data_IF_573228793124
#
_entry.id   IF_573228793124
#
_cell.length_a   1.000
_cell.length_b   1.000
_cell.length_c   1.000
_cell.angle_alpha   90.00
_cell.angle_beta   90.00
_cell.angle_gamma   90.00
#
_symmetry.space_group_name_H-M   'P 1'
#
loop_
_entity.id
_entity.type
_entity.pdbx_description
1 polymer ?
#
# COMPACT_ATOMS: atom_id res chain seq x y z
N UNK A 1 1.87 -20.50 -19.31
CA UNK A 1 2.11 -18.60 -19.03
C UNK A 1 2.96 -18.19 -18.36
N UNK A 2 3.68 -17.28 -19.37
CA UNK A 2 4.90 -16.34 -18.92
C UNK A 2 4.88 -15.32 -18.18
N UNK A 3 5.46 -15.53 -16.65
CA UNK A 3 5.31 -14.11 -15.43
C UNK A 3 5.72 -13.52 -15.95
N UNK A 4 5.02 -11.89 -15.68
CA UNK A 4 5.60 -10.66 -16.28
C UNK A 4 7.47 -10.43 -15.31
N UNK A 5 7.87 -10.19 -16.44
CA UNK A 5 9.44 -10.07 -15.90
C UNK A 5 10.08 -8.44 -16.86
N UNK A 6 10.60 -8.46 -15.53
CA UNK A 6 11.14 -6.87 -15.48
C UNK A 6 12.39 -7.16 -16.72
N UNK A 7 13.29 -6.82 -17.19
CA UNK A 7 14.08 -6.42 -18.56
C UNK A 7 14.98 -5.83 -17.58
N UNK A 8 16.23 -6.08 -17.34
CA UNK A 8 17.30 -5.25 -16.67
C UNK A 8 18.27 -4.38 -17.66
N UNK A 9 17.94 -3.05 -18.22
CA UNK A 9 18.53 -3.16 -19.79
C UNK A 9 20.46 -2.96 -19.37
N UNK A 10 20.90 -3.41 -20.62
CA UNK A 10 21.95 -3.35 -20.68
C UNK A 10 22.56 -1.76 -20.68
N UNK A 11 23.56 -1.56 -19.52
CA UNK A 11 24.34 -0.04 -19.94
C UNK A 11 24.57 0.60 -21.69
N UNK A 12 23.57 1.01 -22.21
CA UNK A 12 24.18 1.97 -22.94
C UNK A 12 22.82 1.87 -23.94
N UNK A 13 21.60 1.42 -23.40
CA UNK A 13 20.26 1.45 -24.32
C UNK A 13 19.48 2.29 -23.44
N UNK A 14 19.26 3.63 -23.03
CA UNK A 14 18.31 4.16 -22.54
C UNK A 14 17.89 5.38 -23.35
N UNK A 15 17.32 5.28 -23.94
CA UNK A 15 16.55 6.38 -25.23
C UNK A 15 15.28 6.61 -24.51
N UNK A 16 14.99 7.84 -23.88
CA UNK A 16 13.57 7.85 -23.75
C UNK A 16 12.90 6.67 -23.07
N UNK A 17 12.59 7.00 -21.37
CA UNK A 17 11.48 7.05 -20.73
C UNK A 17 12.07 7.62 -19.45
N UNK A 18 10.86 8.76 -18.08
CA UNK A 18 11.55 9.04 -17.48
C UNK A 18 12.02 8.59 -16.18
N UNK A 19 12.80 9.69 -15.20
CA UNK A 19 12.95 8.91 -13.76
C UNK A 19 12.12 8.01 -12.93
N UNK A 20 11.86 7.84 -13.10
CA UNK A 20 10.40 6.34 -12.05
C UNK A 20 11.35 5.17 -12.58
N UNK A 21 11.82 4.52 -13.75
CA UNK A 21 12.27 3.30 -14.15
C UNK A 21 13.77 3.53 -13.66
N UNK A 22 14.24 4.54 -14.01
CA UNK A 22 15.55 4.83 -13.27
C UNK A 22 15.88 4.59 -12.27
N UNK A 23 14.92 4.98 -10.61
CA UNK A 23 14.92 4.66 -9.35
C UNK A 23 14.77 3.12 -9.47
N UNK A 24 13.97 2.39 -10.36
CA UNK A 24 13.14 0.92 -9.84
C UNK A 24 14.90 0.24 -10.33
N UNK A 25 15.29 0.51 -10.99
CA UNK A 25 16.64 -0.13 -11.40
C UNK A 25 17.56 0.50 -10.59
N UNK A 26 17.86 1.82 -10.02
CA UNK A 26 18.57 1.86 -8.93
C UNK A 26 18.57 0.84 -7.73
N UNK A 27 17.42 0.76 -7.42
CA UNK A 27 17.34 0.08 -5.89
C UNK A 27 17.24 -1.37 -6.56
N UNK A 28 17.31 -1.69 -7.86
CA UNK A 28 17.46 -3.51 -8.02
C UNK A 28 19.08 -3.64 -7.65
N UNK A 29 19.84 -2.48 -8.30
CA UNK A 29 21.10 -2.36 -8.37
C UNK A 29 21.65 -2.62 -7.03
N UNK A 30 21.42 -1.63 -6.10
CA UNK A 30 21.74 -1.17 -4.88
C UNK A 30 21.51 -2.39 -4.44
N UNK A 31 20.45 -3.19 -4.27
CA UNK A 31 20.59 -4.49 -3.51
C UNK A 31 21.02 -5.78 -3.90
N UNK A 32 21.44 -5.80 -5.38
CA UNK A 32 22.01 -7.33 -5.88
C UNK A 32 22.95 -7.29 -5.25
N UNK A 33 24.10 -6.94 -4.63
CA UNK A 33 25.38 -7.23 -3.89
C UNK A 33 25.03 -7.81 -2.62
N UNK A 34 24.13 -7.37 -2.10
CA UNK A 34 23.10 -7.95 -0.43
C UNK A 34 22.47 -8.92 -0.78
N UNK A 35 21.57 -9.32 -2.12
CA UNK A 35 20.92 -10.60 -2.23
C UNK A 35 21.19 -11.54 -2.96
N UNK A 36 21.99 -12.62 -2.94
CA UNK A 36 22.24 -13.88 -3.65
C UNK A 36 21.17 -14.26 -4.11
N UNK A 37 20.21 -14.17 -4.42
CA UNK A 37 18.90 -14.31 -5.36
C UNK A 37 18.62 -13.19 -6.50
N UNK A 38 18.71 -12.22 -5.86
CA UNK A 38 18.89 -10.89 -7.03
C UNK A 38 20.36 -11.02 -8.30
N UNK A 39 21.20 -11.01 -7.19
CA UNK A 39 22.22 -11.38 -8.19
C UNK A 39 22.10 -12.25 -9.40
N UNK A 40 21.64 -14.04 -8.52
CA UNK A 40 21.63 -14.94 -9.41
C UNK A 40 20.51 -14.67 -10.59
N UNK A 41 19.34 -14.08 -10.09
CA UNK A 41 18.68 -13.95 -12.09
C UNK A 41 19.19 -12.82 -12.69
N UNK A 42 19.51 -12.11 -12.10
CA UNK A 42 20.50 -10.53 -13.57
C UNK A 42 21.22 -11.35 -13.75
N UNK A 43 22.09 -12.14 -13.48
CA UNK A 43 23.70 -12.66 -13.81
C UNK A 43 23.05 -13.74 -14.59
N UNK A 44 22.32 -14.53 -14.44
CA UNK A 44 22.04 -15.90 -15.27
C UNK A 44 20.82 -15.49 -16.05
N UNK A 45 20.00 -14.89 -15.92
CA UNK A 45 18.42 -14.72 -16.74
C UNK A 45 18.64 -13.39 -17.55
N UNK A 46 19.40 -11.96 -17.06
CA UNK A 46 19.51 -10.81 -17.61
C UNK A 46 18.25 -10.74 -17.46
N UNK A 47 17.24 -11.25 -16.50
CA UNK A 47 15.82 -10.49 -16.41
C UNK A 47 15.57 -10.74 -15.24
N UNK A 48 14.98 -9.81 -14.18
CA UNK A 48 14.59 -10.32 -13.16
C UNK A 48 12.92 -10.60 -12.96
N UNK A 49 12.09 -11.11 -12.44
CA UNK A 49 10.84 -11.93 -12.38
C UNK A 49 9.72 -10.45 -11.51
N UNK A 50 9.11 -10.38 -11.53
CA UNK A 50 8.18 -9.26 -10.84
C UNK A 50 8.20 -9.11 -9.64
N UNK A 51 7.70 -10.60 -9.19
CA UNK A 51 7.52 -11.44 -7.67
C UNK A 51 9.64 -11.27 -6.76
N UNK A 52 10.23 -11.02 -7.88
CA UNK A 52 11.50 -11.35 -7.04
C UNK A 52 12.03 -9.26 -6.94
N UNK A 53 11.75 -8.73 -8.18
CA UNK A 53 11.80 -7.15 -7.65
C UNK A 53 10.95 -6.58 -6.97
N UNK A 54 9.42 -7.01 -6.62
CA UNK A 54 8.91 -6.71 -5.36
C UNK A 54 9.55 -6.58 -3.72
N UNK A 55 10.55 -7.83 -3.66
CA UNK A 55 11.12 -7.88 -2.50
C UNK A 55 12.39 -6.21 -2.44
N UNK A 56 12.32 -6.12 -3.32
CA UNK A 56 13.84 -4.74 -3.38
C UNK A 56 13.18 -3.49 -3.06
N UNK A 57 11.42 -3.15 -3.71
CA UNK A 57 11.24 -2.19 -3.65
C UNK A 57 10.56 -1.80 -2.69
N UNK A 58 10.50 -0.98 -2.44
CA UNK A 58 9.39 0.47 -1.25
C UNK A 58 8.11 -0.01 -1.80
N UNK A 59 6.99 0.25 -0.75
CA UNK A 59 5.26 0.45 -1.08
C UNK A 59 5.18 1.69 -1.88
N UNK A 60 5.82 2.60 -1.32
CA UNK A 60 5.78 3.95 -2.59
C UNK A 60 6.21 3.92 -3.65
N UNK A 61 7.15 2.77 -4.45
CA UNK A 61 8.08 2.28 -5.47
C UNK A 61 7.18 1.39 -6.12
N UNK A 62 6.12 0.69 -5.50
CA UNK A 62 5.11 -0.50 -6.12
C UNK A 62 4.00 0.27 -6.53
N UNK A 63 3.61 1.36 -5.58
CA UNK A 63 2.41 2.50 -6.34
C UNK A 63 2.81 3.08 -7.24
N UNK A 64 3.79 3.61 -7.28
CA UNK A 64 4.28 4.41 -8.54
C UNK A 64 4.15 3.43 -9.66
N UNK A 65 4.41 1.90 -9.82
CA UNK A 65 5.18 0.91 -11.06
C UNK A 65 3.69 0.60 -11.15
N UNK A 66 2.35 0.39 -10.44
CA UNK A 66 1.11 0.36 -10.79
C UNK A 66 0.86 1.68 -11.78
N UNK A 67 0.90 2.48 -11.24
CA UNK A 67 0.68 3.81 -12.25
C UNK A 67 0.93 3.72 -13.81
N UNK A 68 2.03 3.31 -13.86
CA UNK A 68 2.61 3.27 -15.30
C UNK A 68 2.43 2.16 -16.32
N UNK A 69 1.77 1.30 -15.66
CA UNK A 69 0.78 0.06 -16.06
C UNK A 69 0.38 0.28 -16.96
N UNK A 70 -0.05 -0.34 -18.08
CA UNK A 70 -0.51 -0.48 -19.23
C UNK A 70 -2.19 -0.91 -18.60
N UNK A 71 -3.16 0.15 -19.38
CA UNK A 71 -4.81 -0.49 -19.06
C UNK A 71 -5.02 -1.93 -19.27
N UNK A 72 -4.78 -2.26 -19.73
CA UNK A 72 -5.02 -4.26 -19.55
C UNK A 72 -4.24 -4.48 -18.40
N UNK A 73 -3.23 -4.14 -17.69
CA UNK A 73 -2.71 -4.60 -16.49
C UNK A 73 -3.16 -4.04 -15.48
N UNK A 74 -3.69 -2.76 -15.51
CA UNK A 74 -4.22 -2.35 -14.50
C UNK A 74 -5.73 -3.18 -14.15
N UNK A 75 -5.95 -3.49 -15.44
CA UNK A 75 -7.66 -4.24 -15.45
C UNK A 75 -7.53 -5.87 -14.78
N UNK A 76 -6.47 -6.08 -15.08
CA UNK A 76 -6.25 -7.82 -14.78
C UNK A 76 -5.68 -7.93 -13.32
N UNK A 77 -5.07 -6.47 -12.99
CA UNK A 77 -4.17 -6.28 -11.29
C UNK A 77 -5.98 -6.35 -10.47
N UNK A 78 -6.88 -5.50 -10.95
CA UNK A 78 -8.19 -5.51 -10.39
C UNK A 78 -8.71 -6.97 -10.37
N UNK A 79 -8.96 -7.49 -11.48
CA UNK A 79 -9.57 -8.75 -11.00
C UNK A 79 -8.87 -9.57 -10.44
N UNK A 80 -7.46 -9.78 -10.44
CA UNK A 80 -6.49 -10.35 -9.50
C UNK A 80 -6.70 -10.02 -8.10
N UNK A 81 -6.97 -8.83 -7.68
CA UNK A 81 -7.24 -8.28 -5.78
C UNK A 81 -8.93 -8.65 -5.55
N UNK A 82 -9.62 -8.67 -6.52
CA UNK A 82 -11.04 -9.14 -6.09
C UNK A 82 -11.24 -10.30 -5.89
N UNK A 83 -10.66 -11.44 -6.56
CA UNK A 83 -10.54 -12.72 -6.59
C UNK A 83 -9.60 -13.41 -5.27
N UNK A 84 -8.58 -12.41 -4.92
CA UNK A 84 -7.75 -12.79 -3.63
C UNK A 84 -8.44 -12.30 -2.69
N UNK A 85 -9.77 -11.19 -2.41
CA UNK A 85 -10.03 -10.33 -1.15
C UNK A 85 -11.32 -11.50 -1.16
N UNK A 86 -11.60 -12.11 -2.12
CA UNK A 86 -13.19 -12.58 -2.01
C UNK A 86 -14.34 -11.76 -2.36
N UNK A 87 -14.19 -10.79 -2.86
CA UNK A 87 -15.03 -9.78 -3.44
C UNK A 87 -15.18 -9.83 -4.72
N UNK A 88 -16.35 -9.45 -5.25
CA UNK A 88 -17.11 -9.18 -7.00
C UNK A 88 -16.72 -8.31 -7.61
N UNK A 89 -16.30 -7.29 -7.41
CA UNK A 89 -14.76 -6.39 -8.01
C UNK A 89 -14.44 -5.82 -6.61
N UNK A 90 -13.14 -5.06 -7.71
CA UNK A 90 -12.33 -4.08 -6.90
C UNK A 90 -12.05 -2.84 -8.10
N UNK A 91 -12.56 -1.55 -7.95
CA UNK A 91 -12.39 -0.62 -9.04
C UNK A 91 -11.15 -0.02 -8.94
N UNK A 92 -10.60 0.41 -10.60
CA UNK A 92 -8.85 0.93 -10.23
C UNK A 92 -8.54 1.98 -9.78
N UNK A 93 -9.86 2.86 -9.66
CA UNK A 93 -9.57 4.10 -8.92
C UNK A 93 -9.66 3.78 -7.26
N UNK A 94 -10.41 2.70 -6.70
CA UNK A 94 -10.08 2.80 -5.66
C UNK A 94 -8.87 1.94 -5.40
N UNK A 95 -8.28 1.04 -5.98
CA UNK A 95 -6.77 0.64 -6.16
C UNK A 95 -5.63 1.89 -6.40
N UNK A 96 -6.05 2.47 -6.95
CA UNK A 96 -4.93 3.73 -6.92
C UNK A 96 -4.93 4.73 -6.15
N UNK A 97 -6.12 4.62 -5.60
CA UNK A 97 -6.46 5.69 -3.94
C UNK A 97 -5.82 5.28 -3.21
N UNK A 98 -6.10 3.71 -2.92
CA UNK A 98 -5.49 3.03 -2.13
C UNK A 98 -3.76 3.09 -2.16
N UNK A 99 -3.60 2.61 -3.05
CA UNK A 99 -1.89 2.85 -3.50
C UNK A 99 -1.34 4.00 -3.03
N UNK A 100 -1.83 5.23 -3.33
CA UNK A 100 -1.11 6.68 -2.92
C UNK A 100 -1.50 7.12 -1.82
N UNK A 101 -2.46 6.13 -1.00
CA UNK A 101 -2.98 6.28 0.30
C UNK A 101 -1.67 5.74 1.49
N UNK A 102 -1.80 4.32 1.22
CA UNK A 102 -1.52 3.78 2.21
C UNK A 102 0.00 3.67 2.49
N UNK A 103 0.61 3.93 1.65
CA UNK A 103 2.32 4.10 1.55
C UNK A 103 2.75 5.47 2.51
N UNK A 104 2.15 6.51 2.42
CA UNK A 104 2.17 7.92 3.49
C UNK A 104 2.02 7.49 5.04
N UNK A 105 0.85 6.26 5.30
CA UNK A 105 0.52 6.00 6.93
C UNK A 105 1.12 4.82 6.86
N UNK A 106 1.70 4.04 5.80
CA UNK A 106 2.91 3.07 7.04
C UNK A 106 3.98 3.98 7.30
N UNK A 107 4.35 4.77 6.82
CA UNK A 107 5.48 5.64 6.77
C UNK A 107 5.38 6.20 8.01
N UNK A 108 4.06 6.85 8.16
CA UNK A 108 3.38 7.73 9.87
C UNK A 108 4.09 6.35 10.93
N UNK A 109 3.61 4.93 10.70
CA UNK A 109 3.77 3.70 11.37
C UNK A 109 5.15 3.45 11.58
N UNK A 110 5.90 3.23 10.69
CA UNK A 110 7.21 3.31 10.43
C UNK A 110 8.57 4.43 11.50
N UNK A 111 7.79 5.48 11.64
CA UNK A 111 8.39 6.16 12.24
C UNK A 111 7.91 7.29 13.67
N UNK A 112 6.96 6.06 14.41
CA UNK A 112 6.75 6.47 15.50
C UNK A 112 5.52 7.10 15.30
N UNK A 113 5.19 7.64 14.53
CA UNK A 113 4.56 9.35 14.74
C UNK A 113 2.49 8.77 14.69
N UNK A 114 1.95 9.99 15.40
CA UNK A 114 0.73 9.90 15.85
C UNK A 114 -0.54 9.95 14.48
N UNK A 115 -0.71 8.29 14.09
CA UNK A 115 -1.44 7.67 13.57
C UNK A 115 -2.88 8.79 13.67
N UNK A 116 -3.37 8.94 14.48
CA UNK A 116 -4.86 9.31 14.76
C UNK A 116 -5.46 10.35 14.00
N UNK A 117 -4.45 11.34 14.31
CA UNK A 117 -4.64 12.70 13.83
C UNK A 117 -3.31 12.70 12.64
N UNK A 118 -2.92 12.58 12.14
CA UNK A 118 -2.03 12.18 10.65
C UNK A 118 -3.15 12.53 9.44
N UNK A 119 -2.40 13.15 8.77
CA UNK A 119 -2.34 13.90 7.72
C UNK A 119 -2.08 13.57 6.43
N UNK A 120 -1.96 13.36 4.90
CA UNK A 120 -1.18 12.90 4.26
C UNK A 120 -1.58 13.16 3.24
N UNK A 121 -0.88 13.25 1.85
CA UNK A 121 -1.13 13.60 0.80
C UNK A 121 -0.65 14.77 0.64
N UNK A 122 -1.09 15.28 -0.86
CA UNK A 122 -0.17 16.26 -1.05
C UNK A 122 -0.97 18.06 -1.00
N UNK A 123 -2.33 18.02 -0.57
CA UNK A 123 -2.65 19.07 0.53
C UNK A 123 -3.36 18.64 1.99
N UNK A 124 -2.81 17.45 2.51
CA UNK A 124 -3.11 16.81 3.84
C UNK A 124 -4.77 16.79 3.61
N UNK A 125 -5.32 15.87 2.52
CA UNK A 125 -6.81 15.89 2.40
C UNK A 125 -7.26 14.26 2.82
N UNK A 126 -5.80 13.59 3.44
CA UNK A 126 -6.06 12.09 3.66
C UNK A 126 -6.16 12.31 5.07
N UNK A 127 -7.16 11.77 6.13
CA UNK A 127 -6.98 11.39 7.58
C UNK A 127 -6.84 10.21 7.35
N UNK A 128 -7.19 9.97 8.37
CA UNK A 128 -7.77 8.46 9.14
C UNK A 128 -8.51 7.39 8.87
N UNK A 129 -10.31 8.65 8.33
CA UNK A 129 -11.41 7.55 7.27
C UNK A 129 -10.14 7.71 6.10
N UNK A 130 -9.92 7.98 5.33
CA UNK A 130 -9.27 7.87 4.11
C UNK A 130 -8.54 6.75 4.08
N UNK A 131 -7.69 6.46 5.30
CA UNK A 131 -6.60 5.11 5.56
C UNK A 131 -7.39 3.92 5.77
N UNK A 132 -8.72 4.51 6.32
CA UNK A 132 -9.94 2.92 6.53
C UNK A 132 -10.39 2.72 5.05
N UNK A 133 -10.68 3.81 4.44
CA UNK A 133 -11.38 3.09 3.39
C UNK A 133 -10.26 2.68 2.65
N UNK A 134 -9.29 2.91 2.06
CA UNK A 134 -8.02 2.30 1.25
C UNK A 134 -7.62 1.23 1.86
N UNK A 135 -7.79 0.88 3.13
CA UNK A 135 -7.39 -0.49 3.68
C UNK A 135 -8.42 -1.20 3.25
N UNK A 136 -9.78 -1.05 3.44
CA UNK A 136 -10.66 -1.89 3.08
C UNK A 136 -11.04 -2.41 1.86
N UNK A 137 -9.92 -1.36 0.68
CA UNK A 137 -9.56 -1.60 -1.02
C UNK A 137 -8.50 -2.82 -1.12
N UNK A 138 -7.60 -3.01 -0.13
CA UNK A 138 -7.03 -4.42 -0.26
C UNK A 138 -6.64 -5.06 0.81
N UNK A 139 -7.68 -5.22 1.92
CA UNK A 139 -7.64 -6.29 2.60
C UNK A 139 -8.74 -7.17 2.22
N UNK A 140 -9.04 -8.18 3.33
CA UNK A 140 -10.43 -8.69 3.32
C UNK A 140 -11.33 -8.58 4.71
N UNK A 141 -12.57 -8.67 4.45
CA UNK A 141 -13.22 -8.27 5.43
C UNK A 141 -12.84 -8.28 7.10
N UNK A 142 -12.53 -9.66 7.23
CA UNK A 142 -11.92 -10.12 7.80
C UNK A 142 -10.99 -9.46 8.84
N UNK A 143 -9.75 -9.62 8.41
CA UNK A 143 -8.74 -8.38 8.70
C UNK A 143 -8.92 -7.29 9.25
N UNK A 144 -10.11 -6.61 8.27
CA UNK A 144 -10.34 -5.24 8.31
C UNK A 144 -11.09 -5.13 9.66
N UNK A 145 -12.18 -6.14 9.87
CA UNK A 145 -12.74 -6.05 10.99
C UNK A 145 -12.13 -6.75 12.74
N UNK A 146 -11.09 -7.21 12.33
CA UNK A 146 -9.80 -7.12 13.34
C UNK A 146 -9.32 -5.93 13.49
N UNK A 147 -8.81 -4.83 12.88
CA UNK A 147 -8.72 -3.81 13.03
C UNK A 147 -9.35 -2.75 13.65
N UNK A 148 -10.42 -3.02 13.02
CA UNK A 148 -11.73 -2.18 13.64
C UNK A 148 -11.75 -2.49 15.26
N UNK A 149 -12.15 -3.40 15.53
CA UNK A 149 -12.57 -4.18 16.29
C UNK A 149 -10.67 -3.68 17.86
N UNK A 150 -9.59 -3.71 17.20
CA UNK A 150 -8.22 -3.03 18.20
C UNK A 150 -8.82 -1.65 18.35
N UNK A 151 -8.82 -0.95 17.28
CA UNK A 151 -9.37 0.06 16.86
C UNK A 151 -10.62 0.79 18.49
N UNK A 152 -11.85 0.27 17.57
CA UNK A 152 -12.90 0.29 19.39
C UNK A 152 -12.40 -0.36 20.59
N UNK A 153 -12.03 -1.58 20.76
CA UNK A 153 -10.72 -1.74 21.96
C UNK A 153 -10.35 -0.47 22.65
N UNK A 154 -9.74 0.31 21.88
CA UNK A 154 -8.50 1.56 22.40
C UNK A 154 -9.17 2.51 22.40
N UNK A 155 -10.45 2.61 22.20
CA UNK A 155 -11.42 3.78 22.27
C UNK A 155 -12.22 3.56 23.56
N UNK A 156 -12.60 2.86 23.98
CA UNK A 156 -13.69 1.98 25.41
C UNK A 156 -12.57 2.41 25.97
N UNK A 157 -11.12 1.56 26.14
CA UNK A 157 -10.38 1.96 27.37
C UNK A 157 -10.09 3.67 27.33
N UNK A 158 -10.00 4.30 26.69
CA UNK A 158 -9.96 5.97 26.88
C UNK A 158 -10.77 6.26 27.13
N UNK A 159 -12.14 6.00 26.96
CA UNK A 159 -13.39 6.28 27.65
C UNK A 159 -13.57 5.96 28.60
N UNK A 160 -13.33 4.61 29.39
CA UNK A 160 -13.22 4.45 30.66
C UNK A 160 -12.30 5.24 31.78
N UNK A 161 -11.17 5.80 31.05
CA UNK A 161 -10.38 7.07 31.65
C UNK A 161 -10.79 8.10 31.88
N UNK A 162 -11.68 8.61 30.62
CA UNK A 162 -11.88 10.23 30.55
C UNK A 162 -12.81 10.05 29.73
N UNK A 163 -14.12 10.25 29.28
CA UNK A 163 -14.98 10.73 28.11
C UNK A 163 -14.41 11.59 27.57
N UNK A 164 -14.11 12.54 27.49
CA UNK A 164 -13.28 13.83 27.29
C UNK A 164 -12.09 13.32 26.03
N UNK A 165 -11.47 12.76 26.77
CA UNK A 165 -9.96 12.25 25.68
C UNK A 165 -10.74 10.96 24.42
N UNK A 166 -11.28 10.09 24.74
CA UNK A 166 -12.23 9.71 23.27
C UNK A 166 -12.76 10.47 22.66
N UNK A 167 -13.33 11.44 22.69
CA UNK A 167 -14.04 12.54 22.39
C UNK A 167 -12.96 13.09 21.35
N UNK A 168 -11.95 13.76 22.04
CA UNK A 168 -10.72 14.55 21.54
C UNK A 168 -10.35 13.80 20.50
N UNK A 169 -9.83 12.32 20.36
CA UNK A 169 -9.25 11.43 19.78
C UNK A 169 -9.81 11.01 18.65
N UNK A 170 -11.13 10.84 18.61
CA UNK A 170 -12.42 10.88 18.01
C UNK A 170 -12.38 12.43 16.67
N UNK A 171 -12.42 12.87 16.81
CA UNK A 171 -12.20 14.49 16.43
C UNK A 171 -11.03 14.40 15.80
N UNK A 172 -9.73 13.73 16.35
CA UNK A 172 -8.47 14.33 15.50
C UNK A 172 -8.63 12.72 14.31
N UNK A 173 -9.11 11.93 14.59
CA UNK A 173 -9.20 10.83 13.32
C UNK A 173 -10.41 11.39 12.54
N UNK A 174 -11.44 12.70 12.92
CA UNK A 174 -12.28 12.93 11.74
C UNK A 174 -13.54 11.57 11.35
N UNK A 175 -13.29 10.90 12.72
CA UNK A 175 -14.31 10.08 12.65
C UNK A 175 -15.48 9.98 13.50
N UNK A 176 -16.79 9.38 13.50
CA UNK A 176 -17.63 9.01 14.20
C UNK A 176 -16.84 7.11 14.83
N UNK A 177 -17.32 6.85 16.17
CA UNK A 177 -17.37 5.70 16.71
C UNK A 177 -18.25 4.78 16.01
N UNK A 178 -18.82 4.71 16.03
CA UNK A 178 -20.27 4.39 14.53
C UNK A 178 -19.52 3.59 13.37
N UNK A 179 -18.63 5.02 12.53
CA UNK A 179 -17.67 4.48 11.60
C UNK A 179 -16.88 3.24 11.54
N UNK A 180 -16.23 3.36 12.77
CA UNK A 180 -15.30 1.67 13.20
C UNK A 180 -16.02 0.65 13.57
N UNK A 181 -16.79 0.44 14.55
CA UNK A 181 -17.83 0.06 14.72
C UNK A 181 -18.41 -1.06 13.47
N UNK A 182 -18.74 -0.09 12.53
CA UNK A 182 -19.94 -0.28 11.94
C UNK A 182 -18.64 -1.61 10.29
N UNK A 183 -17.40 -1.86 10.47
CA UNK A 183 -16.76 -2.95 10.53
C UNK A 183 -16.28 -3.73 11.03
N UNK A 184 -16.89 -3.99 12.01
CA UNK A 184 -16.91 -4.75 12.87
C UNK A 184 -18.02 -6.20 12.28
N UNK A 185 -17.44 -7.10 12.25
CA UNK A 185 -18.60 -8.40 11.55
C UNK A 185 -18.60 -9.13 12.48
N UNK A 186 -19.25 -9.71 13.01
CA UNK A 186 -20.75 -10.59 13.96
C UNK A 186 -19.82 -11.88 13.62
#
# INVERSE_FOLDING_TARGET
MLLPQVRVPQPGLLHSRPHTTALHLQSIRDNKPHKPYIKHYVDTYHCLPLWVASRCLTFGTMSAFFDYQKQSVKTKTCVAMARALGVGTVRQRQLEFAYHTLPDFRNICAHDERLYCAKVGKNNDRGFAEMLRALGTVTTAERLSEYAKAVDGMLGALASGSSNLESKVLAGMGVARSDVTSLIIS
#
